data_IF_989634437650
#
_entry.id   IF_989634437650
#
_cell.length_a   1.000
_cell.length_b   1.000
_cell.length_c   1.000
_cell.angle_alpha   90.00
_cell.angle_beta   90.00
_cell.angle_gamma   90.00
#
_symmetry.space_group_name_H-M   'P 1'
#
loop_
_entity.id
_entity.type
_entity.pdbx_description
1 polymer ?
#
# COMPACT_ATOMS: atom_id res chain seq x y z
N UNK A 1 3.32 -57.58 -14.81
CA UNK A 1 4.15 -57.41 -15.98
C UNK A 1 4.43 -55.85 -15.95
N UNK A 2 5.48 -55.53 -15.61
CA UNK A 2 6.33 -53.75 -15.72
C UNK A 2 5.60 -52.49 -15.29
N UNK A 3 5.78 -51.98 -13.87
CA UNK A 3 7.64 -52.01 -13.88
C UNK A 3 8.11 -50.55 -13.96
N UNK A 4 7.75 -49.34 -13.45
CA UNK A 4 8.99 -48.27 -13.30
C UNK A 4 9.95 -47.97 -12.43
N UNK A 5 11.02 -47.52 -12.77
CA UNK A 5 12.11 -47.71 -12.25
C UNK A 5 13.12 -45.89 -12.81
N UNK A 6 13.46 -45.13 -12.25
CA UNK A 6 14.49 -44.66 -12.32
C UNK A 6 14.03 -43.33 -12.45
N UNK A 7 14.29 -41.87 -11.65
CA UNK A 7 14.76 -40.34 -11.81
C UNK A 7 16.31 -40.57 -11.07
N UNK A 8 17.20 -40.42 -12.61
CA UNK A 8 18.60 -40.29 -12.34
C UNK A 8 18.85 -38.47 -12.15
N UNK A 9 19.73 -38.24 -10.97
CA UNK A 9 20.33 -37.17 -10.74
C UNK A 9 21.26 -36.73 -11.92
N UNK A 10 21.42 -35.76 -12.16
CA UNK A 10 22.32 -35.17 -13.17
C UNK A 10 22.79 -33.27 -11.95
N UNK A 11 23.77 -33.61 -11.96
CA UNK A 11 24.50 -32.25 -11.58
C UNK A 11 25.53 -32.08 -12.50
N UNK A 12 25.35 -30.55 -12.77
CA UNK A 12 26.55 -29.56 -13.49
C UNK A 12 26.65 -28.46 -12.52
N UNK A 13 28.23 -28.44 -12.90
CA UNK A 13 29.28 -27.31 -11.86
C UNK A 13 29.28 -26.42 -12.77
N UNK A 14 29.39 -25.06 -12.24
CA UNK A 14 30.30 -23.79 -12.08
C UNK A 14 31.07 -24.13 -13.56
N UNK A 15 31.11 -22.90 -14.09
CA UNK A 15 32.17 -21.89 -14.52
C UNK A 15 32.13 -20.22 -14.19
N UNK A 16 33.36 -20.26 -12.92
CA UNK A 16 33.68 -18.85 -12.95
C UNK A 16 34.77 -18.39 -13.89
N UNK A 17 34.58 -16.97 -14.12
CA UNK A 17 35.06 -16.59 -15.20
C UNK A 17 36.07 -15.27 -14.42
N UNK A 18 37.03 -14.83 -15.09
CA UNK A 18 37.62 -13.22 -14.53
C UNK A 18 38.68 -13.15 -14.06
N UNK A 19 39.33 -12.30 -14.97
CA UNK A 19 41.26 -12.76 -14.65
C UNK A 19 41.23 -10.76 -14.70
N UNK A 20 41.87 -10.65 -13.79
CA UNK A 20 42.55 -8.87 -14.23
C UNK A 20 44.14 -8.78 -13.35
N UNK A 21 45.18 -8.35 -14.27
CA UNK A 21 46.50 -8.12 -13.44
C UNK A 21 46.73 -7.17 -14.04
N UNK A 22 47.61 -6.52 -13.05
CA UNK A 22 48.69 -5.67 -13.35
C UNK A 22 48.09 -4.23 -12.48
N UNK A 23 48.47 -3.63 -11.23
CA UNK A 23 50.43 -3.32 -11.03
C UNK A 23 50.73 -2.22 -11.18
N UNK A 24 51.07 -1.17 -10.26
CA UNK A 24 52.63 -0.49 -10.40
C UNK A 24 52.05 0.99 -8.73
N UNK A 25 52.55 -0.04 -7.93
CA UNK A 25 53.52 0.86 -7.69
C UNK A 25 54.39 2.20 -7.11
N UNK A 26 54.80 2.53 -6.41
CA UNK A 26 55.07 3.47 -5.48
C UNK A 26 56.28 4.59 -5.84
N UNK A 27 56.21 5.23 -4.83
CA UNK A 27 57.55 6.32 -4.21
C UNK A 27 58.50 7.36 -5.07
N UNK A 28 58.31 8.88 -4.73
CA UNK A 28 58.99 9.35 -4.12
C UNK A 28 59.32 10.91 -3.52
N UNK A 29 59.51 11.43 -2.74
CA UNK A 29 59.76 12.79 -2.74
C UNK A 29 59.78 13.46 -1.46
N UNK A 30 61.00 14.10 -0.97
CA UNK A 30 60.98 14.12 0.39
C UNK A 30 60.98 16.00 1.02
N UNK A 31 60.93 16.18 2.11
CA UNK A 31 60.65 17.17 2.87
C UNK A 31 60.56 19.28 2.43
N UNK A 32 59.76 19.58 3.09
CA UNK A 32 61.02 20.91 3.28
C UNK A 32 59.68 21.38 4.75
N UNK A 33 60.26 21.95 5.93
CA UNK A 33 59.73 22.33 7.31
C UNK A 33 59.01 23.91 6.42
N UNK A 34 58.29 24.36 7.10
CA UNK A 34 57.64 26.06 8.09
C UNK A 34 57.12 25.47 8.67
N UNK A 35 56.93 25.99 9.81
CA UNK A 35 55.89 26.52 10.79
C UNK A 35 54.93 27.88 10.62
N UNK A 36 53.28 27.43 11.22
CA UNK A 36 52.13 27.51 10.95
C UNK A 36 52.03 29.43 10.68
N UNK A 37 51.01 29.56 9.67
CA UNK A 37 50.55 30.96 9.36
C UNK A 37 48.93 30.68 9.81
N UNK A 38 48.66 30.87 10.99
CA UNK A 38 47.15 30.60 11.21
C UNK A 38 46.11 31.84 10.68
N UNK A 39 45.75 30.87 9.26
CA UNK A 39 44.70 30.93 8.76
C UNK A 39 43.45 31.06 9.36
N UNK A 40 42.90 32.15 9.76
CA UNK A 40 41.36 32.00 10.31
C UNK A 40 40.31 31.43 9.35
N UNK A 41 39.99 29.58 9.81
CA UNK A 41 39.00 29.21 9.28
C UNK A 41 37.99 29.97 9.01
N UNK A 42 37.57 30.42 8.75
CA UNK A 42 35.76 31.51 8.31
C UNK A 42 35.20 29.92 8.10
N UNK A 43 34.41 29.51 9.28
CA UNK A 43 33.20 28.69 9.40
C UNK A 43 32.21 28.26 7.89
N UNK A 44 32.67 27.56 7.48
CA UNK A 44 31.73 26.96 6.22
C UNK A 44 30.44 27.06 6.66
N UNK A 45 29.48 27.70 6.24
CA UNK A 45 28.02 27.96 6.30
C UNK A 45 27.57 26.28 6.81
N UNK A 46 27.45 25.92 7.93
CA UNK A 46 26.54 24.74 8.18
C UNK A 46 25.71 24.21 7.03
N UNK A 47 25.71 23.33 6.10
CA UNK A 47 24.50 23.13 5.33
C UNK A 47 23.71 23.05 5.96
N UNK A 48 22.73 24.04 5.88
CA UNK A 48 21.13 23.15 6.27
C UNK A 48 20.82 22.06 5.63
N UNK A 49 20.33 21.14 6.11
CA UNK A 49 20.16 19.94 5.62
C UNK A 49 19.17 20.08 4.86
N UNK A 50 18.93 19.18 3.81
CA UNK A 50 18.72 18.86 2.66
C UNK A 50 17.45 18.86 3.66
N UNK A 51 16.12 19.83 3.00
CA UNK A 51 14.63 18.93 3.11
C UNK A 51 14.54 18.06 2.04
N UNK A 52 15.29 16.62 2.35
CA UNK A 52 15.06 15.65 1.11
C UNK A 52 13.69 15.11 1.88
N UNK A 53 12.82 15.84 1.63
CA UNK A 53 11.40 15.71 2.06
C UNK A 53 10.76 14.17 0.93
N UNK A 54 11.31 13.03 1.64
CA UNK A 54 10.79 11.81 0.75
C UNK A 54 9.70 12.02 0.19
N UNK A 55 9.53 11.22 -1.02
CA UNK A 55 8.61 11.29 -1.77
C UNK A 55 7.48 10.66 -1.28
N UNK A 56 5.78 11.24 -1.47
CA UNK A 56 5.10 10.51 -0.74
C UNK A 56 4.08 9.97 -2.71
N UNK A 57 3.35 8.60 -1.68
CA UNK A 57 2.89 7.54 -2.86
C UNK A 57 1.86 8.77 -3.37
N UNK A 58 0.88 9.43 -2.71
CA UNK A 58 0.10 10.80 -3.24
C UNK A 58 0.32 11.61 -4.14
N UNK A 59 2.19 11.89 -4.37
CA UNK A 59 2.07 12.91 -5.41
C UNK A 59 2.40 11.80 -6.25
N UNK A 60 2.93 10.68 -6.84
CA UNK A 60 3.14 9.93 -7.58
C UNK A 60 1.53 9.17 -8.37
N UNK A 61 0.95 9.75 -7.90
CA UNK A 61 -0.60 9.22 -8.86
C UNK A 61 -0.25 10.05 -10.18
N UNK A 62 -0.55 9.34 -11.23
CA UNK A 62 -1.06 9.97 -12.79
C UNK A 62 0.80 9.76 -13.42
N UNK A 63 1.94 9.60 -12.41
CA UNK A 63 3.00 9.42 -13.09
C UNK A 63 3.53 7.67 -13.64
N UNK A 64 4.29 7.89 -14.77
CA UNK A 64 5.08 7.00 -15.39
C UNK A 64 5.44 6.01 -14.54
N UNK A 65 5.28 4.61 -14.26
CA UNK A 65 6.15 3.28 -13.21
C UNK A 65 7.68 3.64 -13.87
N UNK A 66 7.87 3.81 -14.60
CA UNK A 66 9.69 4.29 -15.23
C UNK A 66 9.71 5.23 -14.53
N UNK A 67 9.01 6.38 -14.08
CA UNK A 67 9.85 7.64 -13.25
C UNK A 67 9.61 6.83 -11.81
N UNK A 68 8.32 6.44 -11.30
CA UNK A 68 8.97 6.22 -9.92
C UNK A 68 9.75 5.33 -9.62
N UNK A 69 10.21 4.11 -10.49
CA UNK A 69 11.13 3.48 -10.26
C UNK A 69 12.71 4.10 -10.27
N UNK A 70 12.42 5.23 -11.00
CA UNK A 70 13.25 6.30 -10.84
C UNK A 70 13.77 6.94 -9.77
N UNK A 71 13.11 6.69 -8.71
CA UNK A 71 12.73 7.88 -7.52
C UNK A 71 12.82 6.71 -6.63
N UNK A 72 12.02 5.43 -6.17
CA UNK A 72 11.96 5.00 -5.31
C UNK A 72 13.01 3.59 -5.51
N UNK A 73 13.60 3.13 -6.57
CA UNK A 73 13.89 2.10 -7.18
C UNK A 73 12.80 1.36 -7.63
N UNK A 74 13.31 0.35 -7.91
CA UNK A 74 12.00 -1.20 -8.72
C UNK A 74 11.05 -1.39 -7.80
N UNK A 75 10.09 -1.86 -7.87
CA UNK A 75 9.22 -2.48 -7.02
C UNK A 75 9.67 -3.97 -6.78
N UNK A 76 9.20 -4.23 -5.47
CA UNK A 76 9.70 -5.37 -4.82
C UNK A 76 8.67 -7.15 -5.18
N UNK A 77 7.34 -6.50 -5.81
CA UNK A 77 6.52 -7.65 -6.50
C UNK A 77 6.06 -7.04 -7.57
N UNK A 78 5.69 -7.70 -8.55
CA UNK A 78 4.83 -7.43 -9.44
C UNK A 78 3.88 -8.49 -9.45
N UNK A 79 2.58 -8.34 -9.67
CA UNK A 79 1.19 -9.24 -9.60
C UNK A 79 -0.02 -8.68 -10.94
N UNK A 80 0.81 -8.60 -12.17
CA UNK A 80 -0.81 -8.19 -13.24
C UNK A 80 -0.52 -6.44 -13.17
N UNK A 81 -1.61 -6.16 -12.68
CA UNK A 81 -1.65 -4.74 -12.30
C UNK A 81 -0.88 -3.83 -11.00
N UNK A 82 -0.76 -4.69 -10.17
CA UNK A 82 -0.13 -4.71 -8.96
C UNK A 82 1.29 -4.19 -8.52
N UNK A 83 1.65 -3.60 -7.69
CA UNK A 83 3.08 -3.78 -7.53
C UNK A 83 3.18 -3.05 -6.49
N UNK A 84 4.39 -3.76 -5.58
CA UNK A 84 4.67 -3.26 -4.45
C UNK A 84 6.09 -2.55 -4.25
N UNK A 85 6.03 -1.12 -3.36
CA UNK A 85 7.11 -0.59 -3.57
C UNK A 85 7.43 -0.57 -1.43
N UNK A 86 8.99 -0.19 -1.12
CA UNK A 86 8.99 0.04 0.44
C UNK A 86 9.30 1.79 -0.05
N UNK A 87 8.60 2.02 1.22
CA UNK A 87 8.88 4.06 0.85
C UNK A 87 9.11 4.48 2.16
N UNK A 88 9.98 4.03 2.94
CA UNK A 88 10.87 4.82 4.35
C UNK A 88 10.03 3.86 5.20
N UNK A 89 9.89 2.49 5.21
CA UNK A 89 10.12 0.84 5.59
C UNK A 89 8.72 0.84 5.70
N UNK A 90 7.59 1.47 4.66
CA UNK A 90 6.01 1.20 4.35
C UNK A 90 5.93 0.68 3.36
N UNK A 91 5.44 -0.42 3.39
CA UNK A 91 5.36 -1.61 2.17
C UNK A 91 3.69 -0.76 1.55
N UNK A 92 4.10 0.21 0.03
CA UNK A 92 2.55 0.56 -0.32
C UNK A 92 2.50 -0.37 -1.58
N UNK A 93 0.84 -0.95 -1.70
CA UNK A 93 0.58 -1.41 -2.82
C UNK A 93 0.28 -0.51 -4.00
N UNK A 94 0.46 -0.44 -5.42
CA UNK A 94 0.55 0.74 -6.54
C UNK A 94 -0.09 -0.16 -7.31
N UNK A 95 -1.18 0.66 -7.51
CA UNK A 95 -2.29 -0.43 -9.44
C UNK A 95 -1.07 0.65 -10.42
N UNK A 96 -1.36 0.15 -11.87
CA UNK A 96 -1.05 0.68 -12.62
C UNK A 96 -1.49 0.08 -13.83
N UNK A 97 -1.94 1.06 -15.00
CA UNK A 97 -2.67 0.68 -15.97
C UNK A 97 -2.06 1.61 -17.24
N UNK A 98 -1.71 0.48 -18.21
CA UNK A 98 -0.51 1.18 -19.19
C UNK A 98 1.11 2.35 -19.00
N UNK A 99 1.36 1.68 -17.80
CA UNK A 99 2.22 2.22 -17.44
C UNK A 99 2.49 3.32 -16.35
N UNK A 100 1.39 3.89 -16.22
CA UNK A 100 0.69 4.48 -15.61
C UNK A 100 -0.18 4.41 -13.90
N UNK A 101 0.78 5.32 -13.06
CA UNK A 101 -0.21 4.83 -11.66
C UNK A 101 -1.06 5.64 -11.47
N UNK A 102 -2.15 4.30 -11.55
CA UNK A 102 -3.96 4.85 -11.54
C UNK A 102 -4.89 4.53 -10.00
N UNK A 103 -3.68 3.86 -9.12
CA UNK A 103 -4.21 4.33 -7.49
C UNK A 103 -3.00 3.72 -6.44
N UNK A 104 -2.89 3.86 -5.34
CA UNK A 104 -2.21 2.97 -4.52
C UNK A 104 -3.17 2.79 -2.81
N UNK A 105 -2.58 1.54 -2.32
CA UNK A 105 -3.11 1.41 -1.02
C UNK A 105 -1.64 1.12 -0.34
N UNK A 106 -2.30 1.93 0.94
CA UNK A 106 -1.33 2.49 2.22
C UNK A 106 -2.00 1.87 4.06
N UNK A 107 -1.28 0.91 4.31
CA UNK A 107 -1.68 0.30 5.66
C UNK A 107 -1.70 1.79 6.59
N UNK A 108 -2.95 1.57 7.16
CA UNK A 108 -3.20 2.36 8.50
C UNK A 108 -2.25 1.88 9.63
N UNK A 109 -1.01 1.62 9.55
CA UNK A 109 0.19 1.50 10.57
C UNK A 109 1.25 2.61 10.80
N UNK A 110 1.65 2.75 12.46
CA UNK A 110 3.25 3.45 12.30
C UNK A 110 3.92 3.80 11.62
N UNK A 111 4.40 2.42 10.99
CA UNK A 111 5.63 2.32 10.04
C UNK A 111 5.21 3.15 8.81
N UNK A 112 3.92 3.41 8.27
CA UNK A 112 3.37 4.10 7.23
C UNK A 112 2.88 5.49 7.34
N UNK A 113 2.80 5.84 8.61
CA UNK A 113 1.95 6.93 8.84
C UNK A 113 2.66 8.27 8.15
N UNK A 114 3.72 8.26 7.58
CA UNK A 114 3.84 9.46 6.27
C UNK A 114 3.13 9.39 5.15
N UNK A 115 3.17 7.86 4.80
CA UNK A 115 2.20 7.41 3.65
C UNK A 115 0.42 7.66 3.75
N UNK A 116 0.20 7.28 4.75
CA UNK A 116 -0.99 7.26 5.27
C UNK A 116 -1.46 8.82 5.70
N UNK A 117 -0.35 9.33 6.03
CA UNK A 117 -1.74 10.93 6.38
C UNK A 117 -1.28 11.55 5.48
N UNK A 118 -0.46 11.51 4.46
CA UNK A 118 -0.28 12.38 2.83
C UNK A 118 -1.56 11.34 2.47
N UNK A 119 -2.14 10.45 2.33
CA UNK A 119 -3.24 10.05 1.57
C UNK A 119 -4.34 10.60 2.27
N UNK A 120 -4.78 10.86 3.18
CA UNK A 120 -5.59 11.47 3.92
C UNK A 120 -5.71 12.90 3.79
N UNK A 121 -4.18 13.74 3.38
CA UNK A 121 -4.76 14.76 3.35
C UNK A 121 -5.17 15.65 2.34
N UNK A 122 -4.95 14.37 0.92
CA UNK A 122 -5.78 14.63 -0.27
C UNK A 122 -7.13 14.71 -0.53
N UNK A 123 -7.58 14.09 0.96
CA UNK A 123 -9.07 13.75 0.65
C UNK A 123 -9.98 14.58 2.23
N UNK A 124 -9.04 15.51 2.84
CA UNK A 124 -10.06 16.58 3.49
C UNK A 124 -10.30 15.23 5.12
N UNK A 125 -9.41 14.44 4.90
CA UNK A 125 -9.80 13.36 5.78
C UNK A 125 -9.25 13.41 7.29
N UNK A 126 -9.47 13.37 8.76
CA UNK A 126 -8.80 13.24 9.84
C UNK A 126 -7.57 13.24 9.79
N UNK A 127 -6.32 13.62 10.47
CA UNK A 127 -4.87 13.38 10.07
C UNK A 127 -4.70 12.27 11.45
N UNK A 128 -5.02 11.37 11.68
CA UNK A 128 -4.44 10.27 12.47
C UNK A 128 -4.30 8.90 11.98
N UNK A 129 -3.25 8.09 12.27
CA UNK A 129 -3.37 6.64 11.73
C UNK A 129 -4.15 5.53 12.92
N UNK A 130 -5.29 6.03 13.47
CA UNK A 130 -6.58 5.76 14.29
C UNK A 130 -7.36 5.54 14.25
N UNK A 131 -7.55 6.19 12.51
CA UNK A 131 -8.67 6.61 12.14
C UNK A 131 -9.92 5.49 11.61
N UNK A 132 -11.07 6.15 12.13
CA UNK A 132 -12.25 4.87 12.16
C UNK A 132 -13.20 5.19 10.63
N UNK A 133 -13.83 3.60 10.60
CA UNK A 133 -14.58 3.95 9.41
C UNK A 133 -15.63 5.31 9.65
N UNK A 134 -16.31 5.53 11.09
CA UNK A 134 -17.35 6.21 11.45
C UNK A 134 -16.73 7.85 10.90
N UNK A 135 -15.12 7.99 11.48
CA UNK A 135 -14.95 9.11 10.66
C UNK A 135 -14.94 9.71 9.80
N UNK A 136 -14.09 8.12 8.49
CA UNK A 136 -14.18 8.31 7.27
C UNK A 136 -15.48 8.75 7.10
N UNK A 137 -16.53 8.28 7.16
CA UNK A 137 -17.72 8.51 6.93
C UNK A 137 -18.43 9.53 6.81
N UNK A 138 -17.94 10.28 7.85
CA UNK A 138 -18.40 11.28 8.85
C UNK A 138 -17.62 12.50 7.81
N UNK A 139 -16.22 12.11 7.37
CA UNK A 139 -15.75 13.30 6.16
C UNK A 139 -16.33 13.00 4.84
N UNK A 140 -16.57 12.09 4.65
CA UNK A 140 -16.82 12.18 3.09
C UNK A 140 -18.48 12.15 2.76
N UNK A 141 -18.90 12.01 3.72
CA UNK A 141 -20.58 12.00 3.63
C UNK A 141 -21.47 10.84 2.62
N UNK A 142 -21.75 10.78 1.52
CA UNK A 142 -22.28 9.43 0.88
C UNK A 142 -21.29 8.33 0.76
N UNK A 143 -21.08 6.90 1.54
CA UNK A 143 -20.04 5.64 1.01
C UNK A 143 -20.96 5.03 0.77
N UNK A 144 -20.18 3.96 -0.31
CA UNK A 144 -20.44 2.72 -0.22
C UNK A 144 -20.21 1.42 0.45
N UNK A 145 -21.21 1.10 1.15
CA UNK A 145 -20.83 0.02 2.07
C UNK A 145 -20.17 -1.67 0.85
N UNK A 146 -19.11 -1.87 1.15
CA UNK A 146 -18.47 -3.00 0.15
C UNK A 146 -18.07 -4.49 1.75
N UNK A 147 -18.34 -5.86 0.94
CA UNK A 147 -17.46 -6.79 1.84
C UNK A 147 -16.89 -7.59 0.81
N UNK A 148 -15.96 -8.13 0.83
CA UNK A 148 -15.65 -9.64 0.56
C UNK A 148 -16.47 -10.48 0.45
N UNK A 149 -16.98 -10.71 1.70
CA UNK A 149 -17.89 -11.81 1.91
C UNK A 149 -18.38 -11.46 3.45
N UNK A 150 -19.83 -11.60 3.85
CA UNK A 150 -19.93 -11.49 5.02
C UNK A 150 -20.39 -12.90 5.83
N UNK A 151 -20.61 -14.00 5.39
CA UNK A 151 -20.62 -15.46 5.22
C UNK A 151 -20.11 -16.08 4.13
N UNK A 152 -19.66 -17.77 4.87
CA UNK A 152 -19.19 -18.48 3.65
C UNK A 152 -18.16 -17.94 2.63
N UNK A 153 -17.42 -17.58 3.24
CA UNK A 153 -16.04 -16.86 3.30
C UNK A 153 -15.01 -17.36 2.09
N UNK A 154 -15.13 -19.04 2.29
CA UNK A 154 -14.25 -19.73 1.04
C UNK A 154 -12.52 -19.86 1.81
N UNK A 155 -12.10 -20.22 1.01
CA UNK A 155 -10.31 -19.78 1.45
C UNK A 155 -10.01 -18.37 1.90
N UNK A 156 -10.92 -17.23 2.07
CA UNK A 156 -10.30 -15.97 1.93
C UNK A 156 -9.59 -16.03 3.54
N UNK A 157 -8.27 -16.13 3.48
CA UNK A 157 -7.51 -16.28 4.37
C UNK A 157 -7.93 -14.94 5.70
N UNK A 158 -8.14 -14.08 5.18
CA UNK A 158 -8.41 -12.45 5.60
C UNK A 158 -9.75 -11.93 5.16
N UNK A 159 -10.84 -11.70 5.40
CA UNK A 159 -11.74 -11.30 4.36
C UNK A 159 -11.94 -9.69 4.69
N UNK A 160 -12.44 -8.97 4.06
CA UNK A 160 -12.44 -7.54 4.57
C UNK A 160 -13.61 -6.90 4.12
N UNK A 161 -14.04 -5.31 5.04
CA UNK A 161 -15.11 -4.71 4.30
C UNK A 161 -14.56 -3.57 4.35
N UNK A 162 -15.42 -2.57 3.60
CA UNK A 162 -15.08 -1.56 2.79
C UNK A 162 -16.45 -0.21 2.94
N UNK A 163 -15.88 0.64 3.37
CA UNK A 163 -16.37 1.71 2.96
C UNK A 163 -15.84 3.05 2.07
N UNK A 164 -16.64 2.61 0.20
CA UNK A 164 -15.89 3.27 -0.57
C UNK A 164 -16.82 4.89 -1.01
N UNK A 165 -15.92 5.72 -1.25
CA UNK A 165 -16.19 7.40 -1.62
C UNK A 165 -15.87 7.45 -3.52
N UNK A 166 -16.49 7.17 -3.72
CA UNK A 166 -16.67 7.72 -5.41
C UNK A 166 -15.91 8.81 -5.81
N UNK A 167 -15.23 8.89 -6.47
CA UNK A 167 -14.67 10.43 -6.88
C UNK A 167 -15.06 10.69 -8.21
N UNK A 168 -14.78 12.39 -8.66
CA UNK A 168 -15.23 12.23 -9.92
C UNK A 168 -14.04 11.93 -10.93
N UNK A 169 -14.12 12.09 -11.78
CA UNK A 169 -13.40 11.84 -13.08
C UNK A 169 -11.90 12.33 -12.90
N UNK A 170 -11.96 13.43 -12.61
CA UNK A 170 -10.77 14.40 -12.50
C UNK A 170 -9.85 13.95 -10.84
N UNK A 171 -10.54 13.05 -10.46
CA UNK A 171 -10.30 12.89 -8.85
C UNK A 171 -10.18 11.49 -8.01
N UNK A 172 -10.01 10.72 -8.27
CA UNK A 172 -9.82 9.31 -8.18
C UNK A 172 -10.93 9.00 -6.63
N UNK A 173 -11.67 8.31 -6.64
CA UNK A 173 -12.23 7.47 -5.28
C UNK A 173 -11.21 7.46 -4.28
N UNK A 174 -11.68 7.16 -3.16
CA UNK A 174 -10.80 6.32 -1.50
C UNK A 174 -12.08 5.76 -0.98
N UNK A 175 -11.55 4.77 -0.77
CA UNK A 175 -12.12 3.72 0.39
C UNK A 175 -10.91 3.30 1.63
N UNK A 176 -11.81 3.22 2.12
CA UNK A 176 -11.27 2.40 3.86
C UNK A 176 -11.25 1.49 3.82
N UNK A 177 -10.83 0.72 4.24
CA UNK A 177 -10.55 -0.99 4.20
C UNK A 177 -10.20 -1.68 5.91
N UNK A 178 -11.21 -2.31 6.56
CA UNK A 178 -10.93 -2.99 7.14
C UNK A 178 -10.83 -4.59 7.48
N UNK A 179 -9.80 -5.07 7.86
CA UNK A 179 -9.73 -7.03 7.87
C UNK A 179 -10.88 -7.39 9.00
N UNK A 180 -11.82 -8.52 8.71
CA UNK A 180 -12.42 -9.13 9.44
C UNK A 180 -11.89 -10.14 10.32
N UNK A 181 -10.69 -9.71 11.28
CA UNK A 181 -10.04 -10.17 11.77
C UNK A 181 -10.23 -9.80 13.58
N UNK A 182 -10.21 -8.67 13.79
CA UNK A 182 -10.53 -7.96 14.80
C UNK A 182 -11.84 -8.49 15.25
N UNK A 183 -12.21 -8.14 16.72
CA UNK A 183 -13.47 -8.62 17.69
C UNK A 183 -14.71 -7.60 17.21
N UNK A 184 -13.54 -6.27 16.89
CA UNK A 184 -14.64 -4.89 16.81
C UNK A 184 -15.50 -5.36 15.37
N UNK A 185 -14.19 -5.96 13.97
CA UNK A 185 -14.73 -5.84 12.76
C UNK A 185 -15.95 -7.11 12.70
N UNK A 186 -15.25 -8.59 13.13
CA UNK A 186 -15.92 -9.46 12.92
C UNK A 186 -17.29 -9.16 13.80
N UNK A 187 -17.88 -8.52 14.70
CA UNK A 187 -18.69 -8.33 15.70
C UNK A 187 -19.32 -7.04 14.68
N UNK A 188 -19.28 -6.48 13.61
CA UNK A 188 -19.97 -5.61 13.30
C UNK A 188 -20.67 -5.95 12.18
N UNK A 189 -19.72 -6.92 11.63
CA UNK A 189 -20.09 -7.65 10.15
C UNK A 189 -21.05 -8.28 10.96
N UNK A 190 -21.01 -9.18 11.73
CA UNK A 190 -21.57 -10.42 11.55
C UNK A 190 -23.59 -9.71 12.25
N UNK A 191 -23.39 -8.31 12.73
CA UNK A 191 -25.12 -7.26 13.04
C UNK A 191 -25.28 -6.83 11.22
N UNK A 192 -24.25 -7.01 10.95
CA UNK A 192 -24.76 -6.11 9.13
C UNK A 192 -25.34 -7.11 8.23
N UNK A 193 -24.48 -8.64 8.39
CA UNK A 193 -24.64 -9.89 7.80
C UNK A 193 -26.12 -10.62 8.30
N UNK A 194 -26.66 -10.14 10.07
CA UNK A 194 -27.51 -10.99 9.98
C UNK A 194 -28.78 -9.27 9.74
N UNK A 195 -28.19 -8.66 10.17
CA UNK A 195 -29.38 -6.99 9.56
C UNK A 195 -29.93 -7.76 7.70
N UNK A 196 -28.92 -7.96 7.02
CA UNK A 196 -29.12 -8.15 5.48
C UNK A 196 -30.40 -9.46 5.22
N UNK A 197 -29.58 -10.54 6.10
CA UNK A 197 -30.03 -11.89 6.16
C UNK A 197 -31.67 -11.66 6.60
N UNK A 198 -32.05 -10.90 7.55
CA UNK A 198 -33.08 -10.91 8.01
C UNK A 198 -34.03 -9.89 6.83
N UNK A 199 -33.20 -9.02 6.25
CA UNK A 199 -33.95 -8.29 5.17
C UNK A 199 -34.04 -8.90 3.71
N UNK A 200 -33.44 -9.97 3.05
CA UNK A 200 -33.22 -10.19 2.08
C UNK A 200 -33.08 -11.32 1.54
N UNK A 201 -33.11 -12.36 2.85
CA UNK A 201 -33.03 -13.84 2.85
C UNK A 201 -31.18 -14.08 2.87
N UNK A 202 -30.66 -15.57 3.10
CA UNK A 202 -29.38 -16.24 3.33
C UNK A 202 -29.13 -15.95 1.31
N UNK A 203 -29.31 -16.53 0.98
CA UNK A 203 -29.14 -16.12 -0.95
C UNK A 203 -28.59 -14.66 -1.19
N UNK A 204 -28.97 -13.58 -0.74
CA UNK A 204 -28.68 -12.30 -0.96
C UNK A 204 -26.99 -12.07 0.20
N UNK A 205 -27.10 -12.90 0.77
CA UNK A 205 -25.16 -12.67 1.64
C UNK A 205 -24.98 -13.58 1.37
N UNK A 206 -24.85 -14.67 0.98
CA UNK A 206 -24.02 -15.72 0.44
C UNK A 206 -23.58 -15.10 -1.17
N UNK A 207 -24.73 -14.72 -1.93
CA UNK A 207 -24.01 -14.06 -3.23
C UNK A 207 -23.59 -12.93 -2.90
N UNK A 208 -23.05 -12.30 -2.30
CA UNK A 208 -22.93 -10.88 -2.02
C UNK A 208 -23.82 -9.33 -2.78
N UNK A 209 -24.94 -10.36 -2.95
CA UNK A 209 -25.82 -9.20 -3.95
C UNK A 209 -25.56 -8.14 -3.10
N UNK A 210 -25.79 -7.61 -1.83
CA UNK A 210 -25.69 -6.00 -1.22
C UNK A 210 -24.94 -5.20 -1.85
N UNK A 211 -23.58 -5.86 -2.33
CA UNK A 211 -22.48 -5.48 -2.87
C UNK A 211 -23.08 -4.03 -3.99
N UNK A 212 -24.27 -4.47 -4.28
CA UNK A 212 -24.95 -3.95 -5.69
C UNK A 212 -25.42 -3.13 -5.69
N UNK A 213 -26.23 -2.60 -3.85
CA UNK A 213 -27.24 -1.64 -3.53
C UNK A 213 -26.69 -0.72 -2.77
N UNK A 214 -27.17 0.45 -2.67
CA UNK A 214 -27.02 1.60 -1.37
C UNK A 214 -27.99 1.24 -0.15
N UNK A 215 -28.77 0.30 -0.22
CA UNK A 215 -29.89 -0.35 0.54
C UNK A 215 -29.17 -0.07 2.29
N UNK A 216 -28.20 -0.42 2.58
CA UNK A 216 -27.37 -1.16 3.55
C UNK A 216 -26.53 0.11 3.86
N UNK A 217 -26.01 0.70 3.26
CA UNK A 217 -25.19 1.65 3.24
C UNK A 217 -24.99 2.31 4.83
N UNK A 218 -26.32 3.51 5.03
CA UNK A 218 -26.67 3.92 6.44
C UNK A 218 -26.20 3.16 7.62
N UNK A 219 -26.57 1.57 7.41
CA UNK A 219 -26.59 0.83 8.36
C UNK A 219 -25.54 0.33 8.36
N UNK A 220 -24.76 -0.36 7.76
CA UNK A 220 -23.58 -0.09 7.67
C UNK A 220 -22.49 0.75 8.40
N UNK A 221 -22.93 2.09 7.87
CA UNK A 221 -21.73 2.70 8.55
C UNK A 221 -22.02 3.11 10.23
N UNK A 222 -23.12 2.67 10.65
CA UNK A 222 -23.66 2.78 11.77
C UNK A 222 -22.45 1.41 12.86
N UNK A 223 -22.87 0.70 12.33
CA UNK A 223 -22.53 -0.44 12.97
C UNK A 223 -20.81 -0.72 12.52
N UNK A 224 -20.47 0.11 11.73
CA UNK A 224 -18.74 -0.01 11.82
C UNK A 224 -18.31 2.09 12.14
N UNK A 225 -19.14 1.99 12.81
CA UNK A 225 -18.69 3.23 13.71
C UNK A 225 -17.46 3.57 13.73
N UNK A 226 -16.79 2.67 15.23
CA UNK A 226 -15.55 2.27 15.95
C UNK A 226 -14.59 1.59 15.13
N UNK A 227 -15.27 0.53 13.93
CA UNK A 227 -14.11 0.19 13.21
C UNK A 227 -12.74 0.92 12.67
N UNK A 228 -11.69 0.22 13.05
CA UNK A 228 -10.41 0.99 12.92
C UNK A 228 -10.35 0.64 11.62
N UNK A 229 -9.82 1.80 10.76
CA UNK A 229 -9.30 1.45 9.21
C UNK A 229 -7.73 0.50 9.38
N UNK A 230 -7.78 -0.26 8.61
CA UNK A 230 -6.26 -1.09 8.53
C UNK A 230 -5.93 -0.47 7.01
N UNK A 231 -6.36 0.00 6.57
CA UNK A 231 -5.80 0.36 4.77
C UNK A 231 -6.37 1.80 4.48
N UNK A 232 -5.82 2.42 3.78
CA UNK A 232 -6.38 3.34 2.55
C UNK A 232 -6.12 2.98 1.28
N UNK A 233 -6.37 3.07 0.79
CA UNK A 233 -6.83 3.15 -0.92
C UNK A 233 -7.59 4.54 -1.64
N UNK A 234 -6.57 4.84 -2.68
CA UNK A 234 -6.97 5.71 -3.70
C UNK A 234 -7.01 4.94 -5.03
N UNK A 235 -7.41 5.80 -5.92
CA UNK A 235 -8.02 5.43 -7.16
C UNK A 235 -8.33 3.56 -7.24
N UNK A 236 -8.80 3.16 -6.30
CA UNK A 236 -9.39 1.53 -6.17
C UNK A 236 -10.37 1.35 -7.50
N UNK A 237 -10.11 0.20 -7.65
CA UNK A 237 -10.88 -0.64 -8.47
C UNK A 237 -12.38 -1.20 -7.82
N UNK A 238 -13.41 -0.58 -8.22
CA UNK A 238 -14.74 -0.41 -7.58
C UNK A 238 -14.69 -2.26 -7.26
N UNK A 239 -15.82 -2.47 -6.16
CA UNK A 239 -16.05 -3.67 -5.71
C UNK A 239 -17.00 -4.33 -6.70
N UNK A 240 -16.31 -5.40 -7.23
CA UNK A 240 -17.72 -6.22 -8.32
C UNK A 240 -18.42 -5.55 -9.64
N UNK A 241 -18.22 -6.28 -10.73
CA UNK A 241 -19.20 -5.70 -11.31
C UNK A 241 -21.02 -5.50 -11.31
N UNK A 242 -21.51 -4.54 -10.89
CA UNK A 242 -22.46 -4.24 -10.67
C UNK A 242 -22.33 -3.34 -11.93
#
# INVERSE_FOLDING_TARGET
MTGFRGLKTVAVLSVLAGLTACGQAEKAGEKTDAAPAEATQAAAPEAAPAAGGAATIAQMMGVQVAYLESKLGPARTVEGKERTYEIGGCTVRVNAEGGEVVGYAVPMTPACSTQALAALKGYDLPQKIDLTMGEFAAARGAVDFKADCLTLCGNAADPWIYLESPGPRVSPGIRASAVMVSDATIDASFRIRDAIKAAKGEDYVIDTTFNCSADFNQMAVRELKTVRIDEIEVGYVPYGRC
#
